data_IF_196943054168
#
_entry.id   IF_196943054168
#
_cell.length_a   1.000
_cell.length_b   1.000
_cell.length_c   1.000
_cell.angle_alpha   90.00
_cell.angle_beta   90.00
_cell.angle_gamma   90.00
#
_symmetry.space_group_name_H-M   'P 1'
#
loop_
_entity.id
_entity.type
_entity.pdbx_description
1 polymer ?
#
# COMPACT_ATOMS: atom_id res chain seq x y z
N UNK A 1 -17.08 17.28 27.98
CA UNK A 1 -15.39 17.09 27.60
C UNK A 1 -15.57 16.68 26.00
N UNK A 2 -14.75 17.95 25.72
CA UNK A 2 -14.63 17.83 24.16
C UNK A 2 -14.24 17.06 23.95
N UNK A 3 -14.36 16.23 22.50
CA UNK A 3 -13.64 15.04 22.17
C UNK A 3 -11.94 15.88 21.17
N UNK A 4 -11.47 15.01 21.40
CA UNK A 4 -9.69 15.11 21.15
C UNK A 4 -10.01 15.13 19.83
N UNK A 5 -9.80 16.57 18.91
CA UNK A 5 -9.72 16.45 17.34
C UNK A 5 -9.32 15.60 16.70
N UNK A 6 -9.40 14.63 15.43
CA UNK A 6 -8.42 13.47 15.35
C UNK A 6 -7.34 14.25 14.99
N UNK A 7 -6.41 14.99 14.42
CA UNK A 7 -5.36 15.50 14.39
C UNK A 7 -4.67 15.62 15.80
N UNK A 8 -5.29 15.79 17.08
CA UNK A 8 -4.78 15.36 18.18
C UNK A 8 -4.14 14.10 18.71
N UNK A 9 -4.89 13.33 17.59
CA UNK A 9 -4.86 12.24 18.54
C UNK A 9 -3.74 11.22 17.54
N UNK A 10 -3.21 12.25 16.00
CA UNK A 10 -2.48 11.05 15.47
C UNK A 10 -1.54 10.94 16.47
N UNK A 11 -0.66 12.18 17.32
CA UNK A 11 0.28 12.20 18.10
C UNK A 11 0.56 10.89 18.60
N UNK A 12 -0.18 10.61 19.61
CA UNK A 12 -0.59 9.92 20.61
C UNK A 12 -0.62 8.08 19.90
N UNK A 13 -1.88 8.35 19.21
CA UNK A 13 -1.72 7.00 18.35
C UNK A 13 0.04 6.08 17.77
N UNK A 14 0.40 7.16 17.25
CA UNK A 14 2.10 7.32 16.72
C UNK A 14 3.04 6.57 17.57
N UNK A 15 2.48 7.54 18.63
CA UNK A 15 3.61 7.41 19.66
C UNK A 15 3.64 6.03 20.69
N UNK A 16 2.09 5.22 20.52
CA UNK A 16 2.23 3.79 20.99
C UNK A 16 2.10 2.92 20.18
N UNK A 17 2.70 3.21 18.70
CA UNK A 17 2.99 2.03 17.74
C UNK A 17 4.42 1.86 18.59
N UNK A 18 4.56 0.59 18.71
CA UNK A 18 5.70 -0.38 19.44
C UNK A 18 6.80 0.00 17.73
N UNK A 19 6.95 -0.55 16.80
CA UNK A 19 7.17 -0.11 15.37
C UNK A 19 7.96 1.54 15.37
N UNK A 20 9.12 1.72 14.86
CA UNK A 20 9.44 2.97 14.13
C UNK A 20 8.18 3.98 13.32
N UNK A 21 7.99 4.98 14.09
CA UNK A 21 7.01 5.63 12.68
C UNK A 21 7.69 6.53 12.23
N UNK A 22 7.90 6.96 10.73
CA UNK A 22 8.48 7.93 10.06
C UNK A 22 8.13 9.06 10.94
N UNK A 23 8.91 10.11 10.45
CA UNK A 23 8.15 11.88 10.25
C UNK A 23 7.34 11.97 9.09
N UNK A 24 7.61 11.36 8.01
CA UNK A 24 7.08 11.59 6.52
C UNK A 24 5.27 10.97 6.49
N UNK A 25 4.92 9.94 7.30
CA UNK A 25 4.12 9.04 8.16
C UNK A 25 3.02 10.33 8.61
N UNK A 26 3.93 10.72 9.87
CA UNK A 26 3.13 11.55 10.92
C UNK A 26 2.79 12.34 10.24
N UNK A 27 3.70 12.99 9.48
CA UNK A 27 3.14 14.70 8.53
C UNK A 27 2.08 14.44 7.90
N UNK A 28 1.96 13.45 6.61
CA UNK A 28 0.78 12.65 5.82
C UNK A 28 -0.54 12.47 6.63
N UNK A 29 -0.36 11.42 8.03
CA UNK A 29 -1.42 11.16 8.67
C UNK A 29 -1.83 12.56 8.98
N UNK A 30 -1.67 13.55 9.71
CA UNK A 30 -1.70 14.58 9.92
C UNK A 30 -2.74 15.27 9.20
N UNK A 31 -1.92 15.37 7.98
CA UNK A 31 -2.59 16.29 6.53
C UNK A 31 -3.91 15.11 6.39
N UNK A 32 -3.63 14.43 6.69
CA UNK A 32 -5.18 13.44 6.16
C UNK A 32 -6.24 14.08 7.43
N UNK A 33 -6.19 13.59 8.16
CA UNK A 33 -6.47 13.56 9.18
C UNK A 33 -7.65 15.16 9.46
N UNK A 34 -6.46 16.56 9.03
CA UNK A 34 -6.89 17.68 8.99
C UNK A 34 -8.03 18.14 7.78
N UNK A 35 -7.60 16.93 6.40
CA UNK A 35 -8.67 17.16 5.26
C UNK A 35 -10.41 16.33 5.96
N UNK A 36 -9.92 15.64 6.35
CA UNK A 36 -11.37 14.55 6.96
C UNK A 36 -11.76 15.28 8.21
N UNK A 37 -11.21 16.45 8.39
CA UNK A 37 -11.78 17.53 9.63
C UNK A 37 -12.77 18.59 8.91
N UNK A 38 -12.28 19.32 7.89
CA UNK A 38 -12.35 20.26 7.44
C UNK A 38 -13.15 20.47 5.67
N UNK A 39 -12.74 19.41 5.00
CA UNK A 39 -12.60 19.40 3.65
C UNK A 39 -13.78 18.41 3.10
N UNK A 40 -13.57 16.92 4.00
CA UNK A 40 -14.16 15.67 3.87
C UNK A 40 -14.93 15.26 4.76
N UNK A 41 -15.53 15.26 5.93
CA UNK A 41 -16.25 15.29 7.47
C UNK A 41 -16.33 14.02 7.11
N UNK A 42 -15.77 13.04 7.74
CA UNK A 42 -16.23 11.46 8.16
C UNK A 42 -17.41 11.37 9.36
N UNK A 43 -18.18 10.78 9.12
CA UNK A 43 -19.20 10.25 10.02
C UNK A 43 -18.81 9.39 11.44
N UNK A 44 -17.74 9.29 11.85
CA UNK A 44 -16.56 8.91 12.53
C UNK A 44 -16.38 9.35 13.74
N UNK A 45 -16.11 8.71 14.69
CA UNK A 45 -15.63 9.09 15.88
C UNK A 45 -13.89 9.73 15.38
N UNK A 46 -13.58 11.04 16.21
CA UNK A 46 -12.34 11.13 15.89
C UNK A 46 -10.79 10.02 15.94
N UNK A 47 -11.13 9.27 17.25
CA UNK A 47 -10.50 8.00 17.02
C UNK A 47 -9.75 7.01 15.73
N UNK A 48 -11.50 7.08 15.23
CA UNK A 48 -11.43 6.40 14.09
C UNK A 48 -10.84 7.01 12.83
N UNK A 49 -11.28 8.00 12.76
CA UNK A 49 -10.89 8.71 12.18
C UNK A 49 -8.84 8.92 11.95
N UNK A 50 -8.80 9.35 13.01
CA UNK A 50 -7.07 9.44 13.33
C UNK A 50 -6.58 8.06 12.55
N UNK A 51 -6.84 7.02 13.18
CA UNK A 51 -6.64 5.66 12.71
C UNK A 51 -7.09 5.40 11.52
N UNK A 52 -7.32 5.71 10.92
CA UNK A 52 -7.74 5.36 9.06
C UNK A 52 -6.82 6.35 8.68
N UNK A 53 -6.48 7.53 8.83
CA UNK A 53 -5.21 8.52 8.49
C UNK A 53 -4.00 7.64 8.88
N UNK A 54 -3.45 7.86 10.02
CA UNK A 54 -2.44 6.70 9.95
C UNK A 54 -2.27 5.53 9.19
N UNK A 55 -2.84 4.66 9.10
CA UNK A 55 -3.17 3.60 8.30
C UNK A 55 -3.06 4.13 6.86
N UNK A 56 -3.64 4.70 5.88
CA UNK A 56 -3.33 4.97 5.49
C UNK A 56 -2.09 5.52 4.77
N UNK A 57 -1.60 6.70 5.61
CA UNK A 57 -0.17 7.51 5.04
C UNK A 57 0.96 6.37 5.39
N UNK A 58 0.65 5.41 5.80
CA UNK A 58 1.51 4.09 6.18
C UNK A 58 1.67 3.25 4.57
N UNK A 59 0.33 3.13 4.20
CA UNK A 59 0.28 2.34 2.77
C UNK A 59 1.14 3.67 1.63
N UNK A 60 0.22 4.35 1.76
CA UNK A 60 1.02 5.93 0.94
C UNK A 60 2.80 6.51 0.99
N UNK A 61 3.49 6.32 1.63
CA UNK A 61 4.73 6.50 2.28
C UNK A 61 5.30 4.88 2.37
N UNK A 62 4.48 3.82 1.70
CA UNK A 62 5.35 2.48 1.78
C UNK A 62 5.62 2.08 2.94
N UNK A 63 5.54 2.44 4.31
CA UNK A 63 5.72 2.00 5.13
C UNK A 63 4.70 0.31 5.91
N UNK A 64 5.40 -0.49 6.61
CA UNK A 64 4.64 -1.77 6.88
C UNK A 64 4.02 -1.71 7.74
N UNK A 65 2.91 -0.74 8.21
CA UNK A 65 2.29 -1.35 9.29
C UNK A 65 0.88 -1.61 9.09
N UNK A 66 0.94 -2.40 10.13
CA UNK A 66 -1.10 -3.73 10.03
C UNK A 66 -1.60 -2.73 10.00
N UNK A 67 -3.00 -3.21 9.97
CA UNK A 67 -4.36 -2.65 10.69
C UNK A 67 -3.93 -3.01 12.17
N UNK A 68 -3.86 -3.89 12.81
CA UNK A 68 -3.71 -4.24 13.88
C UNK A 68 -3.23 -3.72 14.69
N UNK A 69 -2.19 -3.48 14.49
CA UNK A 69 -0.89 -2.24 14.72
C UNK A 69 -1.73 -1.28 15.64
N UNK A 70 -2.05 -0.22 14.20
CA UNK A 70 -3.40 0.87 14.38
C UNK A 70 -3.95 0.36 15.48
N UNK A 71 -4.73 -0.43 15.15
CA UNK A 71 -5.90 -0.63 15.85
C UNK A 71 -5.46 -0.77 17.87
N UNK A 72 -4.78 -1.47 17.87
CA UNK A 72 -4.29 -1.61 19.28
C UNK A 72 -3.85 -0.35 19.64
N UNK A 73 -3.49 0.67 18.46
CA UNK A 73 -2.20 1.66 19.70
C UNK A 73 -3.67 2.97 19.49
N UNK A 74 -4.56 2.50 18.82
CA UNK A 74 -5.88 4.03 18.83
C UNK A 74 -6.97 2.78 19.83
N UNK A 75 -7.53 2.06 20.15
CA UNK A 75 -8.21 1.61 21.22
C UNK A 75 -9.35 1.47 20.34
N UNK A 76 -9.35 0.82 18.96
CA UNK A 76 -10.35 0.73 17.95
C UNK A 76 -10.56 -0.60 17.36
N UNK A 77 -11.57 -0.84 16.78
CA UNK A 77 -11.75 -2.61 16.00
C UNK A 77 -10.88 -2.34 14.19
N UNK A 78 -10.36 -3.15 14.19
CA UNK A 78 -9.96 -3.11 12.89
C UNK A 78 -10.86 -2.90 12.12
N UNK A 79 -11.98 -3.27 11.83
CA UNK A 79 -12.90 -2.77 10.61
C UNK A 79 -13.21 -1.48 10.86
N UNK A 80 -13.43 -0.73 11.43
CA UNK A 80 -13.32 0.56 11.87
C UNK A 80 -12.45 1.26 11.52
N UNK A 81 -11.54 0.86 11.36
CA UNK A 81 -10.09 1.30 10.12
C UNK A 81 -10.07 1.02 9.04
N UNK A 82 -10.77 -0.32 8.79
CA UNK A 82 -10.53 -1.02 6.98
C UNK A 82 -11.66 0.45 6.49
N UNK A 83 -12.55 0.25 7.13
CA UNK A 83 -14.03 1.09 6.07
C UNK A 83 -13.53 2.34 6.31
N UNK A 84 -13.15 3.18 7.34
CA UNK A 84 -12.99 4.87 7.58
C UNK A 84 -11.18 4.69 6.46
N UNK A 85 -10.16 3.44 6.59
CA UNK A 85 -9.23 4.53 5.43
C UNK A 85 -9.39 4.40 4.05
N UNK A 86 -10.93 3.15 3.79
CA UNK A 86 -11.49 2.97 2.31
C UNK A 86 -12.16 4.50 1.80
N UNK A 87 -13.04 4.99 3.10
CA UNK A 87 -13.48 6.29 2.65
C UNK A 87 -12.74 7.51 2.88
N UNK A 88 -11.48 7.32 3.47
CA UNK A 88 -10.63 8.50 3.50
C UNK A 88 -9.79 8.51 2.01
N UNK A 89 -9.49 7.53 1.61
CA UNK A 89 -8.80 7.37 0.36
C UNK A 89 -9.53 7.72 -1.06
N UNK A 90 -11.02 7.13 -0.63
CA UNK A 90 -11.88 7.85 -1.98
C UNK A 90 -12.30 9.15 -2.10
N UNK A 91 -11.71 10.07 -0.79
CA UNK A 91 -11.88 11.20 -1.12
C UNK A 91 -10.68 11.86 -1.20
N UNK A 92 -9.27 11.30 -0.93
CA UNK A 92 -7.93 11.75 -1.57
C UNK A 92 -8.08 11.49 -3.03
N UNK A 93 -8.60 10.39 -3.40
CA UNK A 93 -8.81 10.22 -5.02
C UNK A 93 -9.49 11.37 -5.87
N UNK A 94 -10.57 11.87 -4.94
CA UNK A 94 -11.74 12.62 -6.00
C UNK A 94 -10.54 13.86 -5.97
N UNK A 95 -10.23 14.24 -4.54
CA UNK A 95 -9.49 15.44 -4.34
C UNK A 95 -8.10 15.52 -5.53
N UNK A 96 -7.66 14.88 -5.32
CA UNK A 96 -6.30 14.36 -6.87
C UNK A 96 -7.06 14.67 -8.41
N UNK A 97 -8.42 13.90 -8.33
CA UNK A 97 -9.44 13.82 -9.96
C UNK A 97 -9.53 14.85 -9.90
N UNK A 98 -9.78 16.39 -8.76
CA UNK A 98 -10.24 17.81 -9.26
C UNK A 98 -9.32 18.41 -9.73
N UNK A 99 -8.05 18.30 -8.72
CA UNK A 99 -7.09 19.05 -9.18
C UNK A 99 -6.33 18.78 -10.84
N UNK A 100 -6.46 17.71 -11.03
CA UNK A 100 -6.11 16.79 -12.32
C UNK A 100 -7.07 17.91 -13.45
N UNK A 101 -8.38 18.11 -13.11
CA UNK A 101 -9.40 18.52 -13.98
C UNK A 101 -9.43 19.85 -14.05
N UNK A 102 -8.99 20.83 -13.01
CA UNK A 102 -9.34 22.26 -13.12
C UNK A 102 -8.03 23.01 -13.51
N UNK A 103 -6.97 22.29 -13.95
CA UNK A 103 -5.71 22.82 -14.80
C UNK A 103 -5.48 24.40 -14.55
N UNK A 104 -6.04 25.01 -13.49
CA UNK A 104 -5.40 26.17 -13.11
C UNK A 104 -4.19 25.72 -11.46
N UNK A 105 -2.93 25.65 -12.41
CA UNK A 105 -2.01 25.47 -10.70
C UNK A 105 -2.18 26.86 -10.45
N UNK A 106 -2.34 27.13 -9.06
CA UNK A 106 -2.35 28.42 -8.38
C UNK A 106 -1.02 27.98 -8.30
N UNK A 107 -0.13 29.04 -8.33
CA UNK A 107 1.28 28.96 -8.43
C UNK A 107 1.86 29.41 -7.17
N UNK A 108 1.48 28.33 -5.84
CA UNK A 108 2.37 28.65 -4.60
C UNK A 108 3.19 27.31 -5.15
N UNK A 109 4.30 27.61 -5.63
CA UNK A 109 5.60 26.60 -5.65
C UNK A 109 6.32 26.82 -4.06
N UNK A 110 5.87 25.73 -2.79
CA UNK A 110 6.60 26.19 -1.72
C UNK A 110 8.08 25.78 -2.00
N UNK A 111 8.68 26.77 -1.88
CA UNK A 111 10.54 26.63 -2.13
C UNK A 111 10.87 25.09 -1.07
N UNK A 112 11.47 24.60 -1.66
CA UNK A 112 12.06 22.84 -1.34
C UNK A 112 11.55 21.74 -0.47
N UNK A 113 10.89 20.92 -2.24
CA UNK A 113 11.09 19.58 -2.07
C UNK A 113 11.27 18.63 -2.89
N UNK A 114 12.41 18.15 -2.86
CA UNK A 114 12.69 17.53 -4.77
C UNK A 114 11.54 16.50 -4.81
N UNK A 115 11.41 16.78 -6.36
CA UNK A 115 10.79 15.83 -7.34
C UNK A 115 9.86 14.57 -7.20
N UNK A 116 9.08 15.06 -6.64
CA UNK A 116 7.90 13.22 -7.27
C UNK A 116 7.96 12.79 -8.68
N UNK A 117 8.47 12.00 -9.07
CA UNK A 117 8.40 11.33 -10.58
C UNK A 117 6.75 10.74 -10.22
N UNK A 118 5.60 11.14 -10.81
CA UNK A 118 4.44 10.46 -10.89
C UNK A 118 4.40 9.67 -11.95
N UNK A 119 4.48 8.65 -11.90
CA UNK A 119 4.71 7.36 -13.26
C UNK A 119 3.10 7.42 -13.66
N UNK A 120 3.10 7.15 -14.90
CA UNK A 120 1.40 7.44 -15.69
C UNK A 120 1.21 5.60 -15.16
N UNK A 121 -0.31 5.44 -15.42
CA UNK A 121 -0.71 4.22 -14.89
C UNK A 121 -0.70 3.05 -16.21
N UNK A 122 0.13 3.82 -17.30
CA UNK A 122 0.59 2.67 -18.30
C UNK A 122 2.68 1.85 -17.83
N UNK A 123 2.86 2.86 -17.18
CA UNK A 123 3.89 2.47 -16.90
C UNK A 123 3.59 1.45 -15.52
N UNK A 124 3.40 1.09 -14.61
CA UNK A 124 2.99 0.72 -13.50
C UNK A 124 2.77 -1.18 -13.92
N UNK A 125 2.62 -1.40 -14.91
CA UNK A 125 2.45 -3.13 -15.66
C UNK A 125 4.18 -3.01 -16.13
N UNK A 126 4.54 -2.28 -16.44
CA UNK A 126 5.99 -2.73 -16.55
C UNK A 126 7.36 -2.76 -15.30
N UNK A 127 6.60 -1.74 -14.28
CA UNK A 127 7.26 -2.03 -13.15
C UNK A 127 7.17 -2.84 -12.15
N UNK A 128 6.07 -3.41 -11.96
CA UNK A 128 5.50 -4.78 -11.40
C UNK A 128 6.38 -5.86 -11.91
N UNK A 129 6.44 -5.86 -13.17
CA UNK A 129 7.01 -6.85 -13.88
C UNK A 129 8.48 -7.31 -13.66
N UNK A 130 9.29 -5.89 -13.54
CA UNK A 130 10.73 -6.03 -12.99
C UNK A 130 11.03 -5.99 -11.74
N UNK A 131 9.72 -5.75 -11.32
CA UNK A 131 9.85 -6.22 -9.67
C UNK A 131 9.52 -7.86 -8.95
N UNK A 132 9.08 -8.72 -10.31
CA UNK A 132 9.03 -9.94 -10.11
C UNK A 132 9.93 -10.44 -10.55
N UNK A 133 11.11 -9.80 -11.33
CA UNK A 133 11.97 -10.37 -11.23
C UNK A 133 13.31 -10.51 -10.42
N UNK A 134 13.24 -9.54 -9.57
CA UNK A 134 14.02 -9.32 -8.31
C UNK A 134 13.53 -10.14 -7.22
N UNK A 135 12.17 -10.06 -7.27
CA UNK A 135 11.94 -10.83 -5.88
C UNK A 135 11.69 -12.33 -5.72
N UNK A 136 11.46 -13.01 -6.87
CA UNK A 136 12.68 -14.21 -7.56
C UNK A 136 13.71 -14.86 -7.02
N UNK A 137 14.25 -14.14 -7.12
CA UNK A 137 16.11 -13.50 -7.06
C UNK A 137 16.59 -14.05 -5.50
N UNK A 138 15.31 -13.03 -4.62
CA UNK A 138 15.01 -13.39 -3.21
C UNK A 138 14.93 -14.30 -2.39
N UNK A 139 13.62 -14.61 -2.92
CA UNK A 139 12.94 -16.15 -2.44
C UNK A 139 14.12 -17.02 -2.77
N UNK A 140 14.92 -17.42 -3.80
CA UNK A 140 15.73 -18.86 -4.40
C UNK A 140 16.80 -18.14 -2.98
N UNK A 141 17.46 -17.34 -2.56
CA UNK A 141 18.42 -17.15 -1.66
C UNK A 141 17.79 -17.61 -0.25
N UNK A 142 16.61 -17.39 0.54
CA UNK A 142 16.34 -17.21 1.77
C UNK A 142 15.66 -18.91 1.60
N UNK A 143 15.13 -19.54 0.76
CA UNK A 143 14.50 -21.04 0.92
C UNK A 143 15.36 -21.65 0.57
N UNK A 144 16.90 -21.34 0.06
CA UNK A 144 17.82 -22.34 -0.04
C UNK A 144 18.35 -22.76 1.58
N UNK A 145 18.36 -21.57 2.33
CA UNK A 145 18.92 -21.74 3.75
C UNK A 145 18.47 -22.51 4.52
N UNK A 146 16.81 -22.47 4.42
CA UNK A 146 16.03 -23.31 5.29
C UNK A 146 15.85 -24.56 5.32
N UNK A 147 16.50 -25.42 4.09
CA UNK A 147 16.56 -26.51 3.22
C UNK A 147 18.04 -26.95 3.43
N UNK A 148 18.13 -27.52 4.87
CA UNK A 148 19.67 -28.49 5.15
C UNK A 148 20.33 -28.84 3.81
N UNK A 149 20.72 -28.85 2.81
CA UNK A 149 21.27 -29.51 1.42
C UNK A 149 22.62 -28.66 1.50
N UNK A 150 23.58 -28.78 2.88
CA UNK A 150 24.83 -28.41 2.63
C UNK A 150 25.29 -29.74 2.54
N UNK A 151 25.21 -30.40 1.37
CA UNK A 151 26.50 -31.60 1.37
C UNK A 151 26.83 -32.11 -0.19
N UNK A 152 26.12 -32.32 -1.29
CA UNK A 152 26.63 -32.68 -2.36
C UNK A 152 26.12 -32.12 -3.79
N UNK A 153 26.31 -30.26 -3.82
CA UNK A 153 25.97 -30.14 -5.00
C UNK A 153 27.04 -29.02 -5.16
N UNK A 154 27.75 -29.37 -6.61
CA UNK A 154 29.09 -28.42 -6.70
C UNK A 154 27.94 -27.36 -7.81
N UNK A 155 29.05 -25.94 -7.54
CA UNK A 155 28.22 -25.12 -7.92
C UNK A 155 28.10 -25.15 -9.36
N UNK A 156 26.35 -24.88 -9.68
CA UNK A 156 25.86 -25.04 -11.20
C UNK A 156 26.59 -23.89 -11.88
N UNK A 157 27.47 -23.59 -13.23
CA UNK A 157 27.80 -22.64 -13.68
C UNK A 157 26.12 -21.81 -14.02
N UNK A 158 26.47 -20.68 -13.65
CA UNK A 158 25.20 -19.45 -13.99
C UNK A 158 24.95 -19.51 -15.33
N UNK A 159 25.41 -20.10 -16.38
CA UNK A 159 24.74 -20.56 -17.70
C UNK A 159 23.70 -21.50 -18.28
N UNK A 160 23.41 -22.00 -17.03
CA UNK A 160 22.98 -23.42 -17.17
C UNK A 160 21.72 -23.09 -16.36
N UNK A 161 21.54 -21.94 -15.83
CA UNK A 161 20.46 -21.43 -14.55
C UNK A 161 19.20 -20.35 -15.74
N UNK A 162 19.85 -20.41 -16.71
CA UNK A 162 19.21 -19.28 -17.80
C UNK A 162 18.08 -19.52 -18.30
N UNK A 163 18.06 -21.00 -19.18
CA UNK A 163 16.93 -21.53 -19.49
C UNK A 163 15.42 -21.77 -18.53
N UNK A 164 15.98 -21.97 -17.75
CA UNK A 164 14.90 -22.63 -16.10
C UNK A 164 13.98 -20.98 -15.86
N UNK A 165 15.00 -20.58 -15.63
CA UNK A 165 14.78 -19.09 -15.09
C UNK A 165 13.75 -18.64 -16.52
N UNK A 166 14.49 -18.82 -17.48
CA UNK A 166 13.33 -18.09 -18.67
C UNK A 166 12.47 -18.89 -18.81
N UNK A 167 11.97 -19.67 -18.42
CA UNK A 167 10.82 -20.87 -18.63
C UNK A 167 9.70 -20.39 -17.59
N UNK A 168 10.32 -20.07 -16.49
CA UNK A 168 9.44 -20.13 -15.30
C UNK A 168 9.47 -18.09 -15.57
N UNK A 169 9.44 -17.72 -15.69
CA UNK A 169 9.18 -15.94 -16.71
C UNK A 169 8.35 -15.97 -17.52
N UNK A 170 8.44 -17.10 -18.34
CA UNK A 170 7.38 -17.22 -19.49
C UNK A 170 6.47 -17.90 -19.28
N UNK A 171 6.21 -18.59 -18.05
CA UNK A 171 5.23 -19.07 -17.47
C UNK A 171 3.98 -18.50 -17.25
N UNK A 172 4.79 -17.62 -15.82
CA UNK A 172 4.32 -16.19 -15.19
C UNK A 172 3.65 -15.46 -16.23
N UNK A 173 4.24 -14.79 -16.73
CA UNK A 173 3.77 -13.89 -18.34
C UNK A 173 2.41 -14.60 -18.63
N UNK A 174 2.74 -16.04 -19.44
CA UNK A 174 1.52 -16.88 -19.77
C UNK A 174 0.42 -16.79 -19.01
N UNK A 175 0.15 -17.28 -18.00
CA UNK A 175 -0.54 -17.08 -17.00
C UNK A 175 -0.76 -15.98 -16.62
N UNK A 176 -0.30 -14.87 -16.44
CA UNK A 176 -1.30 -14.18 -16.28
C UNK A 176 -2.16 -13.45 -17.64
N UNK A 177 -1.53 -13.65 -18.74
CA UNK A 177 -2.42 -12.88 -20.01
C UNK A 177 -3.63 -13.94 -20.06
N UNK A 178 -3.52 -15.35 -19.79
CA UNK A 178 -4.38 -16.66 -20.19
C UNK A 178 -5.62 -16.23 -18.97
N UNK A 179 -5.22 -16.57 -17.66
CA UNK A 179 -6.16 -16.50 -17.04
C UNK A 179 -7.48 -15.14 -16.55
N UNK A 180 -7.28 -14.06 -17.28
CA UNK A 180 -8.20 -13.03 -17.52
C UNK A 180 -9.13 -13.56 -19.03
N UNK A 181 -9.03 -14.40 -19.48
CA UNK A 181 -9.70 -14.68 -20.41
C UNK A 181 -10.52 -16.27 -20.34
N UNK A 182 -9.84 -16.89 -19.47
CA UNK A 182 -10.99 -18.11 -19.02
C UNK A 182 -12.39 -17.57 -18.43
N UNK A 183 -13.69 -18.40 -19.41
CA UNK A 183 -14.84 -18.00 -18.49
C UNK A 183 -15.16 -18.06 -17.30
N UNK A 184 -15.57 -16.97 -16.25
CA UNK A 184 -15.72 -16.78 -14.89
C UNK A 184 -17.05 -17.50 -14.98
N UNK A 185 -17.12 -19.15 -14.05
CA UNK A 185 -18.11 -20.22 -13.95
C UNK A 185 -18.16 -19.43 -12.69
N UNK A 186 -19.43 -18.46 -12.85
CA UNK A 186 -20.07 -18.32 -11.68
C UNK A 186 -21.25 -19.06 -11.10
N UNK A 187 -21.06 -19.80 -9.50
CA UNK A 187 -21.97 -20.69 -9.05
C UNK A 187 -22.99 -20.23 -9.29
N UNK A 188 -23.89 -21.56 -10.47
CA UNK A 188 -25.01 -21.53 -10.32
C UNK A 188 -25.99 -21.24 -9.39
N UNK A 189 -27.17 -19.96 -9.46
CA UNK A 189 -27.56 -19.87 -8.51
C UNK A 189 -29.19 -20.30 -8.93
N UNK A 190 -28.96 -21.99 -8.56
CA UNK A 190 -30.56 -22.68 -8.31
C UNK A 190 -31.25 -21.98 -7.63
N UNK A 191 -32.20 -21.19 -8.38
CA UNK A 191 -33.74 -20.96 -7.98
C UNK A 191 -34.54 -22.35 -8.42
N UNK A 192 -35.01 -23.01 -7.63
CA UNK A 192 -36.64 -23.05 -7.98
C UNK A 192 -36.53 -24.29 -6.68
#
# INVERSE_FOLDING_TARGET
MSAAEPVERIGVICDAIEEPVSRDLRAKAAQLARRAEYQHPMNRSPSVTAASAVYLAGLLVHEKLTQQTVADAAEVNVQSIRDGYRELFEHEDIAAGVELRDGRGDGEEPAGAAGGFHTPPALRIVGFALLTAAGVGVVSAHVMQDLGVLALAEPTPLSELWPTVGAIVLLTVLVALVVPLLPQSGPGGGRL
#
